data_IF_657253328931
#
_entry.id   IF_657253328931
#
_cell.length_a   1.000
_cell.length_b   1.000
_cell.length_c   1.000
_cell.angle_alpha   90.00
_cell.angle_beta   90.00
_cell.angle_gamma   90.00
#
_symmetry.space_group_name_H-M   'P 1'
#
loop_
_entity.id
_entity.type
_entity.pdbx_description
1 polymer ?
#
# COMPACT_ATOMS: atom_id res chain seq x y z
N UNK A 1 -30.21 -39.92 -24.50
CA UNK A 1 -30.17 -38.33 -24.70
C UNK A 1 -29.24 -38.02 -23.89
N UNK A 2 -28.06 -37.45 -23.76
CA UNK A 2 -27.05 -37.54 -23.26
C UNK A 2 -26.69 -36.04 -22.25
N UNK A 3 -27.20 -36.64 -21.09
CA UNK A 3 -27.11 -35.35 -20.39
C UNK A 3 -26.12 -34.87 -19.82
N UNK A 4 -25.43 -33.67 -21.08
CA UNK A 4 -24.12 -33.25 -20.24
C UNK A 4 -24.35 -32.41 -19.22
N UNK A 5 -23.92 -32.58 -18.10
CA UNK A 5 -23.97 -31.95 -16.71
C UNK A 5 -22.26 -31.00 -17.35
N UNK A 6 -22.76 -29.79 -17.37
CA UNK A 6 -21.70 -28.86 -17.49
C UNK A 6 -21.46 -28.31 -16.36
N UNK A 7 -20.32 -29.65 -15.53
CA UNK A 7 -19.41 -28.91 -14.65
C UNK A 7 -18.78 -27.95 -15.02
N UNK A 8 -20.06 -26.59 -14.49
CA UNK A 8 -19.15 -25.35 -14.01
C UNK A 8 -18.35 -25.71 -12.81
N UNK A 9 -16.94 -25.65 -13.59
CA UNK A 9 -15.32 -26.20 -13.01
C UNK A 9 -15.55 -24.48 -12.18
N UNK A 10 -16.03 -24.79 -10.69
CA UNK A 10 -16.59 -22.71 -9.91
C UNK A 10 -15.95 -21.75 -10.08
N UNK A 11 -16.70 -20.69 -10.97
CA UNK A 11 -16.24 -19.65 -11.07
C UNK A 11 -14.97 -18.48 -10.34
N UNK A 12 -15.37 -19.17 -8.80
CA UNK A 12 -14.96 -18.75 -7.65
C UNK A 12 -13.47 -19.32 -7.35
N UNK A 13 -13.13 -20.91 -8.09
CA UNK A 13 -11.96 -21.58 -8.34
C UNK A 13 -10.85 -20.70 -9.42
N UNK A 14 -11.72 -20.26 -10.13
CA UNK A 14 -10.62 -19.56 -11.26
C UNK A 14 -10.39 -18.15 -10.99
N UNK A 15 -11.56 -17.74 -10.24
CA UNK A 15 -10.96 -16.64 -9.53
C UNK A 15 -9.77 -16.00 -8.05
N UNK A 16 -9.77 -16.95 -7.54
CA UNK A 16 -9.19 -17.66 -6.35
C UNK A 16 -7.95 -17.44 -7.16
N UNK A 17 -7.37 -18.96 -8.43
CA UNK A 17 -6.15 -18.93 -9.06
C UNK A 17 -5.79 -17.56 -9.48
N UNK A 18 -6.87 -16.87 -10.14
CA UNK A 18 -6.19 -15.61 -10.76
C UNK A 18 -5.65 -14.57 -9.64
N UNK A 19 -6.62 -14.34 -8.29
CA UNK A 19 -5.77 -13.56 -7.37
C UNK A 19 -4.40 -14.05 -6.86
N UNK A 20 -4.39 -15.35 -6.44
CA UNK A 20 -3.04 -15.64 -6.49
C UNK A 20 -1.78 -15.73 -7.41
N UNK A 21 -2.36 -15.68 -8.49
CA UNK A 21 -1.18 -15.82 -9.53
C UNK A 21 -0.81 -13.89 -9.67
N UNK A 22 -1.81 -12.84 -9.41
CA UNK A 22 -1.68 -11.97 -9.52
C UNK A 22 -0.99 -11.48 -8.38
N UNK A 23 -0.75 -11.50 -7.12
CA UNK A 23 -0.33 -11.37 -5.75
C UNK A 23 0.81 -11.86 -5.86
N UNK A 24 1.58 -13.17 -6.46
CA UNK A 24 3.06 -13.78 -6.69
C UNK A 24 3.55 -12.77 -8.09
N UNK A 25 2.73 -12.20 -9.32
CA UNK A 25 3.50 -11.69 -9.99
C UNK A 25 3.81 -10.20 -9.55
N UNK A 26 2.59 -9.26 -8.78
CA UNK A 26 2.87 -8.23 -8.60
C UNK A 26 4.54 -8.01 -7.27
N UNK A 27 4.77 -8.97 -6.32
CA UNK A 27 5.72 -8.81 -5.54
C UNK A 27 7.23 -9.50 -6.35
N UNK A 28 7.16 -10.47 -7.22
CA UNK A 28 8.07 -10.55 -8.14
C UNK A 28 8.62 -9.31 -9.15
N UNK A 29 7.35 -8.51 -9.48
CA UNK A 29 8.04 -7.20 -10.09
C UNK A 29 8.55 -6.24 -9.12
N UNK A 30 8.14 -6.15 -8.43
CA UNK A 30 8.47 -5.43 -7.17
C UNK A 30 9.80 -5.45 -6.47
N UNK A 31 10.25 -7.00 -6.46
CA UNK A 31 11.47 -7.31 -6.39
C UNK A 31 12.60 -7.16 -7.23
N UNK A 32 12.03 -7.55 -8.93
CA UNK A 32 12.76 -7.12 -9.62
C UNK A 32 12.71 -5.70 -10.18
N UNK A 33 12.15 -4.49 -9.70
CA UNK A 33 12.52 -3.53 -10.02
C UNK A 33 13.49 -3.00 -8.92
N UNK A 34 13.31 -3.35 -7.51
CA UNK A 34 14.46 -2.78 -6.46
C UNK A 34 15.82 -3.36 -6.70
N UNK A 35 15.67 -4.57 -6.85
CA UNK A 35 17.54 -5.18 -7.38
C UNK A 35 17.72 -4.48 -8.88
N UNK A 36 16.99 -3.87 -9.81
CA UNK A 36 17.46 -3.45 -10.95
C UNK A 36 17.59 -1.98 -10.38
N UNK A 37 17.11 -1.28 -9.47
CA UNK A 37 17.03 0.28 -8.97
C UNK A 37 19.05 -0.32 -8.37
N UNK A 38 19.08 -0.82 -7.90
CA UNK A 38 20.35 -1.10 -6.92
C UNK A 38 21.31 -1.43 -7.65
N UNK A 39 21.02 -2.03 -8.82
CA UNK A 39 22.11 -2.47 -10.11
C UNK A 39 22.80 -1.13 -11.02
N UNK A 40 21.47 -0.17 -11.04
CA UNK A 40 21.56 1.19 -11.98
C UNK A 40 22.28 2.48 -11.27
N UNK A 41 21.15 2.56 -9.70
CA UNK A 41 22.39 3.78 -8.98
C UNK A 41 22.56 3.55 -7.83
N UNK A 42 23.19 2.16 -7.28
CA UNK A 42 24.10 1.74 -6.46
C UNK A 42 23.25 1.36 -4.94
N UNK A 43 23.60 0.25 -4.22
CA UNK A 43 22.87 0.14 -3.30
C UNK A 43 22.88 1.45 -1.92
N UNK A 44 24.18 2.16 -2.10
CA UNK A 44 23.79 3.54 -1.58
C UNK A 44 22.40 4.46 -1.35
N UNK A 45 21.76 4.52 -3.16
CA UNK A 45 20.82 5.12 -3.37
C UNK A 45 19.41 4.39 -2.89
N UNK A 46 19.37 3.26 -2.30
CA UNK A 46 18.28 1.93 -1.87
C UNK A 46 18.18 2.75 -0.69
N UNK A 47 17.27 3.94 -0.70
CA UNK A 47 16.38 4.28 0.33
C UNK A 47 15.45 3.81 1.01
N UNK A 48 15.10 4.05 2.30
CA UNK A 48 14.02 3.14 3.15
C UNK A 48 12.73 3.33 1.94
N UNK A 49 12.87 4.34 1.15
CA UNK A 49 11.50 4.81 0.00
C UNK A 49 11.22 3.52 -0.81
N UNK A 50 12.82 3.06 -1.68
CA UNK A 50 12.58 1.89 -2.49
C UNK A 50 12.85 0.61 -1.73
N UNK A 51 13.23 0.63 -0.58
CA UNK A 51 12.93 -0.69 0.17
C UNK A 51 11.50 -0.91 0.37
N UNK A 52 11.04 -0.05 1.00
CA UNK A 52 9.30 0.30 1.29
C UNK A 52 8.26 -0.31 0.46
N UNK A 53 8.73 -0.24 -1.06
CA UNK A 53 7.88 -1.18 -2.55
C UNK A 53 7.89 -2.57 -2.03
N UNK A 54 9.07 -3.30 -1.35
CA UNK A 54 9.02 -4.47 -1.32
C UNK A 54 7.79 -4.81 -0.43
N UNK A 55 7.22 -3.81 0.43
CA UNK A 55 6.06 -4.34 1.37
C UNK A 55 5.00 -3.49 0.52
N UNK A 56 4.84 -3.18 -0.05
CA UNK A 56 3.24 -2.61 -0.65
C UNK A 56 2.41 -3.47 -0.86
N UNK A 57 2.77 -5.00 -1.45
CA UNK A 57 1.87 -5.71 -1.64
C UNK A 57 1.43 -6.63 -0.76
N UNK A 58 2.14 -6.96 0.36
CA UNK A 58 1.26 -6.92 1.88
C UNK A 58 0.84 -6.39 2.50
N UNK A 59 0.95 -5.12 2.66
CA UNK A 59 0.29 -3.74 3.07
C UNK A 59 -0.95 -3.85 2.24
N UNK A 60 -1.70 -4.10 1.09
CA UNK A 60 -2.24 -4.11 0.26
C UNK A 60 -3.27 -5.20 0.96
N UNK A 61 -2.45 -6.46 1.04
CA UNK A 61 -3.36 -7.83 1.70
C UNK A 61 -3.99 -6.96 3.14
N UNK A 62 -2.69 -6.71 4.02
CA UNK A 62 -3.71 -6.00 5.31
C UNK A 62 -3.97 -4.97 5.63
N UNK A 63 -4.44 -3.85 4.77
CA UNK A 63 -5.02 -2.40 4.78
C UNK A 63 -5.75 -2.14 3.75
N UNK A 64 -6.30 -2.37 2.63
CA UNK A 64 -6.46 -2.61 1.49
C UNK A 64 -6.07 -1.74 0.71
N UNK A 65 -6.87 -0.58 -0.21
CA UNK A 65 -6.15 0.25 -1.49
C UNK A 65 -5.42 1.23 -0.32
N UNK A 66 -4.68 1.74 -1.09
CA UNK A 66 -3.77 3.13 -0.86
C UNK A 66 -4.50 4.04 -0.10
N UNK A 67 -6.03 4.56 -0.84
CA UNK A 67 -6.50 5.26 0.01
C UNK A 67 -6.97 4.89 0.89
N UNK A 68 -7.25 3.99 1.67
CA UNK A 68 -7.54 3.70 3.08
C UNK A 68 -6.83 3.82 4.42
N UNK A 69 -5.22 3.37 3.40
CA UNK A 69 -4.30 3.43 4.33
C UNK A 69 -3.63 4.91 3.95
N UNK A 70 -3.48 5.83 3.04
CA UNK A 70 -2.73 6.77 3.10
C UNK A 70 -3.03 8.31 4.07
N UNK A 71 -1.88 8.90 3.99
CA UNK A 71 -2.45 10.50 5.45
C UNK A 71 -2.54 11.23 4.70
N UNK A 72 -3.42 11.38 2.82
CA UNK A 72 -3.27 12.19 2.20
C UNK A 72 -4.92 12.88 2.77
N UNK A 73 -5.87 12.12 2.85
CA UNK A 73 -7.28 13.00 3.57
C UNK A 73 -6.72 14.02 4.75
N UNK A 74 -5.27 14.00 5.74
CA UNK A 74 -5.15 14.28 6.54
C UNK A 74 -4.26 15.68 5.92
N UNK A 75 -3.79 15.53 5.05
CA UNK A 75 -2.34 16.67 4.51
C UNK A 75 -2.96 17.76 4.56
N UNK A 76 -4.33 18.37 4.58
CA UNK A 76 -4.80 19.89 4.60
C UNK A 76 -5.16 20.59 6.63
N UNK A 77 -5.35 19.15 6.74
CA UNK A 77 -5.64 19.06 8.42
C UNK A 77 -4.52 19.99 9.27
N UNK A 78 -2.62 19.88 8.62
CA UNK A 78 -1.94 20.79 9.22
C UNK A 78 -2.03 21.92 9.50
N UNK A 79 -2.39 22.78 8.68
CA UNK A 79 -2.83 24.07 8.01
C UNK A 79 -4.35 24.78 9.57
N UNK A 80 -5.26 23.74 9.66
CA UNK A 80 -5.73 23.90 10.95
C UNK A 80 -5.47 24.01 12.39
N UNK A 81 -4.60 23.10 12.34
CA UNK A 81 -3.74 22.70 13.56
C UNK A 81 -2.85 23.92 13.52
N UNK A 82 -1.98 24.36 12.76
CA UNK A 82 -1.07 25.55 12.69
C UNK A 82 -1.58 26.54 12.92
N UNK A 83 -3.30 26.79 12.68
CA UNK A 83 -4.02 28.27 13.20
C UNK A 83 -4.40 28.14 14.62
N UNK A 84 -4.82 26.53 15.09
CA UNK A 84 -5.25 26.25 16.28
C UNK A 84 -3.77 27.03 17.50
N UNK A 85 -2.58 27.10 17.25
CA UNK A 85 -1.34 27.19 17.60
C UNK A 85 -0.69 28.91 17.96
N UNK A 86 -0.78 29.01 19.14
CA UNK A 86 -0.28 30.39 19.37
C UNK A 86 1.11 31.02 19.13
N UNK A 87 1.41 29.67 19.88
CA UNK A 87 3.39 29.95 19.41
C UNK A 87 3.50 28.33 19.58
N UNK A 88 4.96 27.80 19.36
CA UNK A 88 5.90 27.09 19.22
C UNK A 88 5.59 26.28 20.53
N UNK A 89 5.17 26.55 21.73
CA UNK A 89 5.65 26.25 23.32
C UNK A 89 4.06 25.64 23.04
N UNK A 90 4.61 24.37 23.99
CA UNK A 90 3.48 23.27 24.68
C UNK A 90 2.45 23.04 23.50
N UNK A 91 2.90 22.79 21.85
CA UNK A 91 1.63 22.57 21.13
C UNK A 91 0.44 21.40 21.40
N UNK A 92 0.60 20.25 22.12
CA UNK A 92 -0.48 19.99 22.53
C UNK A 92 -1.45 20.51 23.52
N UNK A 93 -1.03 20.59 24.67
CA UNK A 93 -1.43 21.19 24.91
C UNK A 93 -2.29 23.17 25.36
N UNK A 94 -1.96 23.57 23.75
CA UNK A 94 -2.53 24.62 23.78
C UNK A 94 -3.78 23.80 22.50
N UNK A 95 -3.53 22.74 22.29
CA UNK A 95 -4.73 22.40 21.22
C UNK A 95 -5.83 21.57 22.23
N UNK A 96 -5.43 21.06 23.20
CA UNK A 96 -6.12 20.47 24.25
C UNK A 96 -7.08 21.33 25.35
N UNK A 97 -6.36 22.26 25.67
CA UNK A 97 -6.69 23.39 26.55
C UNK A 97 -7.78 24.92 26.14
N UNK A 98 -8.28 24.15 24.70
CA UNK A 98 -8.70 25.27 24.43
C UNK A 98 -10.50 25.46 24.63
#
# INVERSE_FOLDING_TARGET
>A
MIKIKNDILSTDCLIQYTELYINCLQKKLLEYFVMTFDKIYGSFNVSHNIHGLLHIASDYNHYGPLDQCSCFPFKNHMKEIKTALRKSEKPLQQLICR
#
